data_IF_485164708914
#
_entry.id   IF_485164708914
#
_cell.length_a   1.000
_cell.length_b   1.000
_cell.length_c   1.000
_cell.angle_alpha   90.00
_cell.angle_beta   90.00
_cell.angle_gamma   90.00
#
_symmetry.space_group_name_H-M   'P 1'
#
loop_
_entity.id
_entity.type
_entity.pdbx_description
1 polymer ?
#
# COMPACT_ATOMS: atom_id res chain seq x y z
N UNK A 1 7.58 3.58 9.44
CA UNK A 1 6.30 4.87 9.83
C UNK A 1 7.55 5.68 11.07
N UNK A 2 7.70 7.22 9.94
CA UNK A 2 8.53 7.87 11.03
C UNK A 2 8.03 8.22 12.42
N UNK A 3 8.65 8.18 13.22
CA UNK A 3 7.86 8.01 15.21
C UNK A 3 7.44 9.35 14.82
N UNK A 4 6.52 9.98 15.13
CA UNK A 4 5.99 11.38 15.14
C UNK A 4 6.83 12.32 16.64
N UNK A 5 7.68 10.98 17.70
CA UNK A 5 8.40 11.81 18.66
C UNK A 5 9.51 12.26 17.83
N UNK A 6 10.14 11.85 16.99
CA UNK A 6 11.59 12.14 15.75
C UNK A 6 11.03 13.16 15.10
N UNK A 7 10.03 13.17 14.40
CA UNK A 7 9.63 14.44 13.61
C UNK A 7 9.24 15.64 14.97
N UNK A 8 8.60 15.69 15.81
CA UNK A 8 8.49 16.92 17.12
C UNK A 8 9.86 17.67 17.32
N UNK A 9 11.12 16.65 17.25
CA UNK A 9 12.19 16.83 17.72
C UNK A 9 12.97 17.49 16.42
N UNK A 10 13.01 17.52 15.17
CA UNK A 10 13.13 17.86 13.97
C UNK A 10 12.29 19.40 13.57
N UNK A 11 11.21 19.35 14.12
CA UNK A 11 10.76 20.46 13.56
C UNK A 11 10.20 19.75 12.60
N UNK A 12 9.86 18.74 11.75
CA UNK A 12 9.44 18.71 10.92
C UNK A 12 7.54 18.00 10.37
N UNK A 13 7.17 18.89 9.39
CA UNK A 13 6.26 18.61 9.16
C UNK A 13 5.77 16.90 8.36
N UNK A 14 5.06 16.13 8.85
CA UNK A 14 4.95 14.53 8.88
C UNK A 14 4.35 14.45 7.11
N UNK A 15 3.24 15.71 7.12
CA UNK A 15 2.52 15.56 5.65
C UNK A 15 3.36 16.35 4.47
N UNK A 16 4.17 17.04 5.23
CA UNK A 16 5.04 17.50 4.15
C UNK A 16 6.55 16.67 3.56
N UNK A 17 6.69 15.68 4.72
CA UNK A 17 7.29 14.90 4.46
C UNK A 17 7.10 13.78 3.71
N UNK A 18 5.58 13.15 3.71
CA UNK A 18 5.10 12.44 3.40
C UNK A 18 4.55 12.99 1.79
N UNK A 19 4.23 14.15 1.57
CA UNK A 19 4.33 14.82 0.18
C UNK A 19 5.56 15.19 -0.68
N UNK A 20 6.61 15.16 -0.15
CA UNK A 20 8.15 15.25 -0.44
C UNK A 20 8.33 13.87 -1.34
N UNK A 21 8.26 12.42 -0.28
CA UNK A 21 8.57 11.18 -0.06
C UNK A 21 7.48 10.70 -1.52
N UNK A 22 6.34 11.24 -1.53
CA UNK A 22 5.37 11.07 -3.03
C UNK A 22 5.88 11.30 -4.12
N UNK A 23 6.47 13.03 -4.09
CA UNK A 23 6.99 13.37 -5.29
C UNK A 23 7.97 12.74 -5.66
N UNK A 24 9.17 12.66 -5.22
CA UNK A 24 10.38 12.21 -5.40
C UNK A 24 9.90 10.53 -6.28
N UNK A 25 8.99 9.94 -6.08
CA UNK A 25 8.45 8.61 -6.46
C UNK A 25 8.11 8.90 -8.18
N UNK A 26 6.98 9.96 -7.84
CA UNK A 26 6.31 10.35 -9.26
C UNK A 26 7.60 10.45 -9.83
N UNK A 27 8.34 11.54 -9.82
CA UNK A 27 9.70 12.03 -10.73
C UNK A 27 10.47 10.63 -10.93
N UNK A 28 10.67 9.63 -10.12
CA UNK A 28 11.44 8.45 -10.44
C UNK A 28 10.12 7.68 -11.46
N UNK A 29 9.11 7.52 -11.57
CA UNK A 29 8.41 6.47 -12.44
C UNK A 29 8.29 7.48 -13.40
N UNK A 30 8.14 8.66 -13.38
CA UNK A 30 8.28 9.31 -14.95
C UNK A 30 9.13 9.28 -15.42
N UNK A 31 10.48 9.37 -14.98
CA UNK A 31 12.13 9.49 -15.79
C UNK A 31 12.07 7.85 -16.25
N UNK A 32 12.23 7.16 -15.12
CA UNK A 32 12.41 5.59 -15.54
C UNK A 32 11.31 4.47 -14.45
N UNK A 33 10.04 4.64 -15.06
CA UNK A 33 9.44 3.63 -14.48
C UNK A 33 9.90 1.89 -14.49
N UNK A 34 10.74 0.99 -15.12
CA UNK A 34 11.20 -0.09 -15.07
C UNK A 34 12.14 -0.07 -14.05
N UNK A 35 12.91 0.83 -13.64
CA UNK A 35 13.76 0.85 -12.65
C UNK A 35 13.05 0.82 -11.30
N UNK A 36 12.31 1.88 -11.41
CA UNK A 36 11.30 1.87 -10.08
C UNK A 36 10.16 0.43 -10.37
N UNK A 37 9.78 -0.11 -10.71
CA UNK A 37 9.27 -1.49 -10.28
C UNK A 37 10.28 -2.43 -10.21
N UNK A 38 11.21 -2.22 -10.70
CA UNK A 38 12.24 -3.23 -10.22
C UNK A 38 12.90 -3.21 -8.75
N UNK A 39 12.51 -1.74 -8.38
CA UNK A 39 13.08 -1.93 -6.52
C UNK A 39 11.69 -2.53 -6.06
N UNK A 40 10.52 -2.91 -6.63
CA UNK A 40 9.68 -3.55 -5.95
C UNK A 40 9.29 -4.89 -5.83
N UNK A 41 8.55 -5.59 -5.04
CA UNK A 41 8.80 -6.89 -5.06
C UNK A 41 7.26 -7.42 -4.57
N UNK A 42 6.42 -8.08 -4.76
CA UNK A 42 5.02 -8.63 -4.08
C UNK A 42 5.72 -10.08 -3.12
N UNK A 43 5.00 -10.36 -2.20
CA UNK A 43 5.69 -11.58 -1.50
C UNK A 43 5.10 -12.76 -2.58
N UNK A 44 5.53 -13.68 -2.62
CA UNK A 44 5.36 -14.91 -3.53
C UNK A 44 3.98 -15.68 -2.83
N UNK A 45 3.62 -15.88 -4.40
CA UNK A 45 2.06 -16.34 -3.95
C UNK A 45 0.97 -15.30 -4.14
N UNK A 46 1.22 -13.78 -3.90
CA UNK A 46 0.44 -12.86 -4.03
C UNK A 46 0.26 -12.47 -5.51
N UNK A 47 0.30 -12.18 -6.22
CA UNK A 47 0.10 -12.08 -7.45
C UNK A 47 -0.65 -13.29 -8.56
N UNK A 48 -0.65 -14.47 -8.17
CA UNK A 48 -1.14 -15.72 -8.30
C UNK A 48 -2.67 -15.48 -7.47
N UNK A 49 -2.52 -15.49 -6.10
CA UNK A 49 -4.23 -15.30 -5.72
C UNK A 49 -4.97 -14.08 -6.02
N UNK A 50 -3.91 -12.95 -6.06
CA UNK A 50 -5.07 -11.76 -6.72
C UNK A 50 -5.72 -11.68 -7.74
N UNK A 51 -4.81 -12.93 -8.98
CA UNK A 51 -5.42 -13.24 -10.20
C UNK A 51 -6.62 -14.63 -10.08
N UNK A 52 -6.10 -15.32 -9.20
CA UNK A 52 -7.65 -16.65 -8.97
C UNK A 52 -8.36 -15.95 -8.00
N UNK A 53 -8.47 -15.22 -6.93
CA UNK A 53 -9.42 -15.04 -6.88
C UNK A 53 -10.84 -14.80 -7.16
N UNK A 54 -11.79 -15.93 -6.77
CA UNK A 54 -13.18 -15.31 -7.52
C UNK A 54 -14.24 -14.55 -6.90
N UNK A 55 -13.64 -13.75 -5.78
CA UNK A 55 -14.40 -12.94 -4.85
C UNK A 55 -13.42 -11.26 -5.04
N UNK A 56 -14.74 -10.05 -4.92
CA UNK A 56 -14.20 -8.86 -4.83
C UNK A 56 -13.10 -8.90 -3.96
N UNK A 57 -12.14 -8.17 -4.46
CA UNK A 57 -10.90 -7.76 -3.96
C UNK A 57 -10.80 -6.24 -3.52
N UNK A 58 -10.53 -6.18 -2.69
CA UNK A 58 -10.07 -4.50 -2.06
C UNK A 58 -8.51 -4.47 -1.82
N UNK A 59 -7.90 -3.19 -2.01
CA UNK A 59 -6.59 -3.10 -1.70
C UNK A 59 -6.09 -2.00 -0.16
N UNK A 60 -5.62 -2.60 0.54
CA UNK A 60 -5.76 -1.58 1.56
C UNK A 60 -3.66 -1.30 1.70
N UNK A 61 -3.52 -0.74 1.99
CA UNK A 61 -1.73 -0.63 2.08
C UNK A 61 -1.67 0.92 2.56
N UNK A 62 -0.84 1.41 3.23
CA UNK A 62 -0.02 2.86 3.81
C UNK A 62 0.93 3.23 2.22
N UNK A 63 1.17 2.58 1.59
CA UNK A 63 1.34 3.53 0.42
C UNK A 63 0.14 4.03 -0.29
N UNK A 64 0.49 5.27 -0.24
CA UNK A 64 -0.50 6.22 -1.90
C UNK A 64 -1.26 5.39 -2.74
N UNK A 65 -2.06 5.17 -3.05
CA UNK A 65 -3.34 4.74 -4.26
C UNK A 65 -2.55 4.32 -5.11
N UNK A 66 -2.25 5.42 -6.24
CA UNK A 66 -1.66 5.55 -7.25
C UNK A 66 0.09 4.64 -7.48
N UNK A 67 0.51 4.26 -6.26
CA UNK A 67 1.91 3.30 -6.30
C UNK A 67 1.31 2.10 -6.00
N UNK A 68 0.66 1.79 -5.17
CA UNK A 68 -0.17 0.38 -5.22
C UNK A 68 -0.65 -0.19 -6.99
N UNK A 69 -1.84 0.92 -7.41
CA UNK A 69 -2.42 0.66 -8.67
C UNK A 69 -0.88 0.01 -9.78
N UNK A 70 0.01 1.02 -9.80
CA UNK A 70 0.90 0.89 -10.85
C UNK A 70 2.02 -0.49 -10.61
N UNK A 71 1.51 -0.60 -8.69
CA UNK A 71 2.70 -2.08 -8.60
C UNK A 71 1.23 -3.34 -9.15
N UNK A 72 0.40 -3.56 -9.00
CA UNK A 72 -0.84 -4.44 -9.10
C UNK A 72 -0.95 -4.57 -10.72
N UNK A 73 -0.88 -3.49 -11.78
CA UNK A 73 -0.54 -3.73 -13.02
C UNK A 73 0.64 -4.37 -14.06
N UNK A 74 1.63 -3.89 -13.29
CA UNK A 74 3.10 -4.09 -13.21
C UNK A 74 3.72 -5.40 -13.19
N UNK A 75 3.72 -5.68 -12.04
CA UNK A 75 3.96 -6.90 -10.79
C UNK A 75 2.82 -7.68 -11.19
N UNK A 76 2.14 -7.62 -11.24
CA UNK A 76 0.57 -8.57 -10.79
C UNK A 76 0.15 -9.19 -12.00
N UNK A 77 -0.40 -8.17 -13.00
CA UNK A 77 -1.02 -7.93 -13.75
C UNK A 77 -2.16 -7.84 -13.38
N UNK A 78 -2.63 -7.29 -12.62
CA UNK A 78 -4.16 -7.14 -12.38
C UNK A 78 -4.60 -5.50 -12.33
N UNK A 79 -5.56 -5.66 -12.45
CA UNK A 79 -6.42 -4.33 -12.57
C UNK A 79 -7.50 -4.33 -11.54
N UNK A 80 -7.44 -3.50 -10.34
CA UNK A 80 -8.46 -3.49 -9.48
C UNK A 80 -9.22 -2.08 -9.83
N UNK A 81 -10.27 -1.84 -9.49
CA UNK A 81 -11.02 -0.32 -9.59
C UNK A 81 -10.28 0.61 -8.71
N UNK A 82 -9.95 1.99 -8.93
CA UNK A 82 -9.72 2.51 -7.91
C UNK A 82 -10.33 3.01 -6.69
N UNK A 83 -11.64 2.63 -6.81
CA UNK A 83 -12.43 2.84 -5.64
C UNK A 83 -11.85 1.66 -4.60
N UNK A 84 -11.49 0.76 -5.09
CA UNK A 84 -11.56 -0.43 -4.09
C UNK A 84 -10.07 -0.79 -3.54
N UNK A 85 -9.02 0.72 -4.13
CA UNK A 85 -7.51 0.76 -3.35
C UNK A 85 -7.37 2.05 -2.89
N UNK A 86 -7.40 1.49 -1.13
CA UNK A 86 -7.25 2.70 -0.18
C UNK A 86 -5.98 2.20 0.28
N UNK A 87 -5.25 3.95 -0.75
CA UNK A 87 -3.88 3.77 0.43
C UNK A 87 -3.79 4.91 1.42
N UNK A 88 -2.82 4.91 1.80
CA UNK A 88 -1.94 6.35 2.96
C UNK A 88 -3.65 7.46 2.63
N UNK A 89 -3.92 7.39 4.13
CA UNK A 89 -5.02 8.83 4.36
C UNK A 89 -6.56 8.09 4.13
N UNK A 90 -6.26 7.16 3.10
CA UNK A 90 -8.09 6.55 2.73
C UNK A 90 -8.26 5.28 3.45
N UNK A 91 -7.63 4.02 3.80
CA UNK A 91 -7.41 3.18 4.03
C UNK A 91 -8.62 3.38 5.61
N UNK A 92 -7.77 3.58 6.69
CA UNK A 92 -8.29 3.22 8.04
C UNK A 92 -9.41 4.31 8.60
N UNK A 93 -9.68 5.14 7.55
CA UNK A 93 -11.57 5.27 8.10
C UNK A 93 -12.42 4.46 7.13
N UNK A 94 -12.25 4.31 5.93
CA UNK A 94 -13.17 3.39 5.17
C UNK A 94 -13.91 2.30 6.19
N UNK A 95 -12.18 1.07 6.37
CA UNK A 95 -12.73 0.34 7.15
C UNK A 95 -13.05 0.04 8.68
N UNK A 96 -12.85 1.48 9.60
CA UNK A 96 -13.78 1.54 10.83
C UNK A 96 -15.41 1.98 10.44
N UNK A 97 -15.44 2.85 9.18
CA UNK A 97 -17.09 2.78 9.05
C UNK A 97 -18.09 1.56 8.74
N UNK A 98 -17.14 0.69 7.83
CA UNK A 98 -18.06 -0.32 7.73
C UNK A 98 -17.61 -1.88 8.66
N UNK A 99 -17.33 -1.21 9.66
CA UNK A 99 -17.38 -2.40 11.03
C UNK A 99 -16.32 -3.50 10.95
N UNK A 100 -15.14 -3.10 9.78
CA UNK A 100 -14.30 -4.29 9.81
C UNK A 100 -13.15 -4.26 10.45
N UNK A 101 -12.39 -4.75 11.49
CA UNK A 101 -11.65 -4.85 12.51
C UNK A 101 -10.34 -5.28 11.78
N UNK A 102 -9.41 -4.14 11.80
CA UNK A 102 -8.15 -4.13 11.46
C UNK A 102 -6.71 -4.94 12.02
N UNK A 103 -7.15 -6.08 12.33
CA UNK A 103 -6.18 -7.00 13.26
C UNK A 103 -4.65 -6.51 13.01
N UNK A 104 -3.60 -6.23 14.17
CA UNK A 104 -2.36 -5.99 13.39
C UNK A 104 -2.04 -7.56 13.66
N UNK A 105 -1.89 -8.47 12.61
CA UNK A 105 -1.22 -9.53 12.56
C UNK A 105 -1.28 -10.81 13.45
N UNK A 106 -2.49 -11.56 13.19
CA UNK A 106 -2.86 -12.97 13.61
C UNK A 106 -3.90 -13.42 13.30
N UNK A 107 -4.15 -14.66 12.84
CA UNK A 107 -5.01 -15.71 12.32
C UNK A 107 -5.91 -16.06 13.07
N UNK A 108 -7.38 -17.01 12.81
CA UNK A 108 -8.00 -16.52 11.41
C UNK A 108 -9.55 -16.25 11.81
N UNK A 109 -10.39 -15.76 11.21
CA UNK A 109 -11.33 -16.62 10.50
C UNK A 109 -12.28 -15.60 9.75
N UNK A 110 -12.92 -16.43 8.98
CA UNK A 110 -14.16 -15.94 7.66
C UNK A 110 -14.44 -15.16 6.55
N UNK A 111 -14.37 -16.03 5.35
CA UNK A 111 -15.23 -15.56 4.10
C UNK A 111 -15.13 -14.33 3.39
N UNK A 112 -13.63 -13.50 3.61
CA UNK A 112 -13.57 -12.62 3.04
C UNK A 112 -11.82 -12.03 2.81
N UNK A 113 -11.10 -12.71 1.86
CA UNK A 113 -9.64 -12.61 1.16
C UNK A 113 -9.93 -11.55 1.02
N UNK A 114 -8.95 -10.65 2.23
CA UNK A 114 -7.85 -9.51 1.96
C UNK A 114 -6.42 -10.11 2.14
N UNK A 115 -4.87 -9.77 1.83
CA UNK A 115 -4.36 -8.93 2.17
C UNK A 115 -3.24 -8.61 1.40
N UNK A 116 -3.00 -7.35 0.47
CA UNK A 116 -1.19 -6.91 0.73
C UNK A 116 -0.30 -6.20 1.08
N UNK A 117 0.33 -7.14 2.08
CA UNK A 117 1.11 -6.55 3.14
C UNK A 117 2.31 -6.19 1.59
N UNK A 118 2.64 -4.71 2.29
CA UNK A 118 4.08 -4.22 1.74
C UNK A 118 4.63 -3.88 3.28
N UNK A 119 6.03 -4.65 3.60
CA UNK A 119 6.57 -4.98 5.15
C UNK A 119 6.84 -3.67 5.68
N UNK A 120 7.16 -4.01 7.08
CA UNK A 120 7.02 -3.07 8.15
C UNK A 120 8.91 -3.15 8.26
N UNK A 121 9.64 -4.14 7.73
CA UNK A 121 11.43 -3.37 8.00
C UNK A 121 12.00 -3.03 7.36
N UNK A 122 12.15 -2.04 6.32
CA UNK A 122 13.06 -1.37 6.07
C UNK A 122 13.40 -0.43 7.06
N UNK A 123 14.50 -0.24 7.88
CA UNK A 123 15.51 0.65 8.09
C UNK A 123 16.58 1.03 7.35
N UNK A 124 15.83 2.61 6.65
CA UNK A 124 17.26 3.61 7.11
C UNK A 124 17.37 4.32 7.94
#
# INVERSE_FOLDING_TARGET
>A
MLKPVIMEEWGENRDAIVDLFGKVRDEWMDADLATWIGANRFYPGVPEALKFASSRIYIVTTKQSRFADALLQELAGVSIPPERIYGLGTGLVYFMEQGMIIFPLGVPTMTDFFYLLTDPRWKC
#
